data_IF_223600557434
#
_entry.id   IF_223600557434
#
_cell.length_a   1.000
_cell.length_b   1.000
_cell.length_c   1.000
_cell.angle_alpha   90.00
_cell.angle_beta   90.00
_cell.angle_gamma   90.00
#
_symmetry.space_group_name_H-M   'P 1'
#
loop_
_entity.id
_entity.type
_entity.pdbx_description
1 polymer ?
#
# COMPACT_ATOMS: atom_id res chain seq x y z
N UNK A 1 -21.90 -12.89 -44.45
CA UNK A 1 -20.63 -11.81 -43.85
C UNK A 1 -19.86 -13.19 -43.08
N UNK A 2 -18.91 -13.35 -43.46
CA UNK A 2 -18.10 -14.31 -42.82
C UNK A 2 -17.18 -13.51 -42.11
N UNK A 3 -17.01 -13.76 -40.59
CA UNK A 3 -15.80 -13.36 -39.62
C UNK A 3 -14.73 -14.37 -39.86
N UNK A 4 -13.19 -14.25 -39.53
CA UNK A 4 -12.35 -14.38 -39.69
C UNK A 4 -11.74 -14.88 -38.53
N UNK A 5 -11.69 -16.18 -38.41
CA UNK A 5 -11.11 -16.78 -37.22
C UNK A 5 -9.70 -16.35 -37.04
N UNK A 6 -9.33 -15.80 -35.94
CA UNK A 6 -7.87 -15.61 -35.53
C UNK A 6 -7.32 -16.72 -35.29
N UNK A 7 -6.52 -18.23 -36.00
CA UNK A 7 -6.04 -19.11 -35.45
C UNK A 7 -4.54 -18.74 -34.44
N UNK A 8 -4.63 -18.84 -33.66
CA UNK A 8 -3.20 -18.30 -32.61
C UNK A 8 -2.15 -19.73 -33.04
N UNK A 9 -1.36 -19.32 -33.46
CA UNK A 9 -0.31 -20.18 -33.76
C UNK A 9 0.68 -20.77 -32.24
N UNK A 10 0.26 -21.24 -31.56
CA UNK A 10 1.46 -22.08 -30.04
C UNK A 10 2.57 -22.86 -31.01
N UNK A 11 3.60 -22.23 -31.44
CA UNK A 11 4.52 -22.77 -31.50
C UNK A 11 5.76 -22.05 -31.43
N UNK A 12 7.44 -22.83 -30.75
CA UNK A 12 8.40 -22.11 -30.64
C UNK A 12 8.98 -21.22 -29.33
N UNK A 13 8.08 -21.01 -28.26
CA UNK A 13 9.03 -20.63 -27.37
C UNK A 13 9.59 -21.25 -25.78
N UNK A 14 9.44 -23.08 -26.41
CA UNK A 14 9.76 -23.68 -25.57
C UNK A 14 11.72 -24.41 -26.11
N UNK A 15 11.98 -23.47 -27.17
CA UNK A 15 13.45 -24.18 -27.17
C UNK A 15 14.70 -22.82 -27.28
N UNK A 16 15.12 -23.01 -25.58
CA UNK A 16 16.20 -22.14 -25.16
C UNK A 16 16.22 -22.07 -24.07
N UNK A 17 15.65 -22.58 -22.91
CA UNK A 17 15.76 -22.78 -21.21
C UNK A 17 16.46 -24.01 -20.77
N UNK A 18 17.78 -23.42 -20.78
CA UNK A 18 18.42 -24.46 -19.69
C UNK A 18 17.62 -24.90 -18.33
N UNK A 19 16.93 -26.00 -18.49
CA UNK A 19 16.59 -26.85 -17.64
C UNK A 19 17.19 -26.96 -16.44
N UNK A 20 18.63 -27.18 -16.52
CA UNK A 20 19.32 -27.56 -15.55
C UNK A 20 19.55 -26.83 -14.34
N UNK A 21 19.62 -25.59 -14.60
CA UNK A 21 19.85 -24.49 -13.47
C UNK A 21 18.96 -23.83 -12.20
N UNK A 22 17.45 -24.08 -13.33
CA UNK A 22 16.03 -23.38 -12.44
C UNK A 22 15.68 -24.70 -11.71
N UNK A 23 16.19 -25.98 -11.58
CA UNK A 23 16.08 -27.22 -10.62
C UNK A 23 16.86 -27.02 -9.77
N UNK A 24 18.25 -26.60 -9.90
CA UNK A 24 19.14 -26.83 -8.62
C UNK A 24 18.59 -25.69 -7.37
N UNK A 25 18.26 -24.57 -7.84
CA UNK A 25 17.80 -23.69 -6.67
C UNK A 25 16.54 -24.09 -5.98
N UNK A 26 15.04 -24.82 -6.90
CA UNK A 26 14.57 -24.91 -6.34
C UNK A 26 14.84 -26.51 -5.26
N UNK A 27 14.99 -26.89 -5.69
CA UNK A 27 15.77 -28.07 -5.37
C UNK A 27 16.94 -28.74 -3.64
N UNK A 28 17.73 -27.39 -4.49
CA UNK A 28 18.54 -27.15 -3.15
C UNK A 28 17.88 -26.43 -2.21
N UNK A 29 16.97 -25.83 -2.14
CA UNK A 29 15.73 -25.17 -1.21
C UNK A 29 15.17 -26.26 -0.22
N UNK A 30 14.83 -27.31 -0.62
CA UNK A 30 13.13 -28.12 -0.64
C UNK A 30 14.09 -29.54 0.32
N UNK A 31 15.64 -29.61 -0.18
CA UNK A 31 16.15 -30.93 0.18
C UNK A 31 17.21 -30.57 0.74
N UNK A 32 17.97 -29.31 0.97
CA UNK A 32 18.98 -28.73 1.65
C UNK A 32 19.20 -27.74 2.96
N UNK A 33 19.07 -28.72 4.40
CA UNK A 33 19.57 -28.56 5.13
C UNK A 33 18.32 -27.59 6.11
N UNK A 34 17.24 -27.98 6.45
CA UNK A 34 16.28 -27.20 7.29
C UNK A 34 16.81 -25.94 8.05
N UNK A 35 17.13 -24.96 7.85
CA UNK A 35 16.86 -23.67 8.70
C UNK A 35 15.92 -23.80 9.28
N UNK A 36 15.50 -24.42 9.76
CA UNK A 36 13.98 -24.51 11.29
C UNK A 36 14.28 -23.31 11.51
N UNK A 37 13.49 -22.09 10.74
CA UNK A 37 12.80 -20.81 11.41
C UNK A 37 11.77 -20.97 12.33
N UNK A 38 12.47 -21.98 13.65
CA UNK A 38 11.62 -21.38 14.49
C UNK A 38 10.64 -20.22 14.49
N UNK A 39 9.30 -20.83 14.61
CA UNK A 39 8.26 -19.94 14.71
C UNK A 39 8.33 -19.40 16.58
N UNK A 40 9.09 -18.09 16.32
CA UNK A 40 9.36 -16.97 17.44
C UNK A 40 8.24 -16.94 18.20
N UNK A 41 7.90 -17.20 19.43
CA UNK A 41 6.90 -15.97 19.91
C UNK A 41 7.14 -14.81 20.05
N UNK A 42 8.66 -14.20 19.59
CA UNK A 42 9.28 -12.85 20.06
C UNK A 42 8.45 -11.78 19.18
N UNK A 43 8.63 -10.40 19.65
CA UNK A 43 7.89 -9.48 19.48
C UNK A 43 8.23 -9.12 17.27
N UNK A 44 6.66 -8.96 16.96
CA UNK A 44 6.50 -9.27 15.60
C UNK A 44 6.17 -7.52 15.26
N UNK A 45 6.56 -6.82 14.40
CA UNK A 45 5.79 -5.98 13.56
C UNK A 45 3.83 -6.04 13.15
N UNK A 46 3.40 -5.01 13.63
CA UNK A 46 2.29 -4.64 13.31
C UNK A 46 2.37 -4.84 11.79
N UNK A 47 0.61 -5.42 10.98
CA UNK A 47 0.34 -5.02 9.70
C UNK A 47 0.19 -4.14 9.10
N UNK A 48 0.86 -3.30 8.25
CA UNK A 48 0.61 -1.91 7.38
C UNK A 48 -1.09 -1.78 7.20
N UNK A 49 -1.42 -0.78 7.31
CA UNK A 49 -2.73 -0.68 6.90
C UNK A 49 -2.61 0.05 5.57
N UNK A 50 -3.72 0.28 4.81
CA UNK A 50 -3.54 0.68 3.26
C UNK A 50 -5.12 1.52 3.41
N UNK A 51 -5.05 2.73 3.37
CA UNK A 51 -6.05 3.91 2.57
C UNK A 51 -5.72 4.55 1.60
N UNK A 52 -7.05 5.26 0.84
CA UNK A 52 -6.98 6.25 -0.32
C UNK A 52 -7.51 7.44 0.42
N UNK A 53 -6.71 8.66 -0.56
CA UNK A 53 -7.28 9.88 0.04
C UNK A 53 -7.05 10.69 -1.28
N UNK A 54 -8.50 11.72 -1.83
CA UNK A 54 -8.74 11.94 -3.22
C UNK A 54 -8.22 13.61 -2.98
N UNK A 55 -7.57 13.92 -3.60
CA UNK A 55 -6.83 15.36 -3.70
C UNK A 55 -7.34 16.00 -5.40
N UNK A 56 -7.30 17.40 -5.12
CA UNK A 56 -7.81 17.99 -6.65
C UNK A 56 -6.24 17.61 -7.28
N UNK A 57 -6.42 18.45 -8.53
CA UNK A 57 -5.09 18.32 -9.57
C UNK A 57 -4.04 19.36 -8.57
N UNK A 58 -4.35 20.65 -8.34
CA UNK A 58 -3.64 21.76 -8.21
C UNK A 58 -3.13 21.57 -6.20
N UNK A 59 -3.92 20.55 -5.76
CA UNK A 59 -3.50 20.06 -4.34
C UNK A 59 -2.37 19.13 -4.92
N UNK A 60 -2.26 17.89 -5.93
CA UNK A 60 -1.50 17.72 -6.69
C UNK A 60 0.10 18.39 -6.82
N UNK A 61 -0.14 19.46 -7.61
CA UNK A 61 0.90 20.44 -8.31
C UNK A 61 1.71 21.27 -6.59
N UNK A 62 0.69 21.57 -5.68
CA UNK A 62 1.34 22.66 -4.65
C UNK A 62 1.86 21.74 -3.61
N UNK A 63 1.34 20.47 -3.30
CA UNK A 63 0.85 20.15 -1.82
C UNK A 63 0.01 20.09 -0.96
N UNK A 64 -0.36 19.54 -0.26
CA UNK A 64 -1.44 19.86 0.80
C UNK A 64 -1.04 19.03 1.75
N UNK A 65 -2.15 19.09 2.95
CA UNK A 65 -2.60 18.27 4.15
C UNK A 65 -4.19 18.20 4.51
N UNK A 66 -4.23 16.56 4.93
CA UNK A 66 -5.44 16.12 4.29
C UNK A 66 -5.58 15.87 5.86
N UNK A 67 -6.55 15.62 6.50
CA UNK A 67 -7.47 14.78 7.54
C UNK A 67 -7.77 13.57 7.12
N UNK A 68 -7.71 12.38 7.51
CA UNK A 68 -8.66 11.20 7.63
C UNK A 68 -8.60 10.49 8.65
N UNK A 69 -10.22 10.26 8.70
CA UNK A 69 -10.60 9.25 9.38
C UNK A 69 -10.76 7.92 9.64
N UNK A 70 -9.91 7.55 10.46
CA UNK A 70 -10.20 5.98 10.28
C UNK A 70 -9.84 4.86 11.96
N UNK A 71 -10.43 3.75 11.82
CA UNK A 71 -10.30 3.01 13.11
C UNK A 71 -9.31 2.42 13.23
N UNK A 72 -8.33 2.97 14.35
CA UNK A 72 -7.40 2.30 14.39
C UNK A 72 -7.57 1.54 16.03
N UNK A 73 -6.71 0.40 15.91
CA UNK A 73 -6.65 -0.46 17.29
C UNK A 73 -5.49 -0.18 18.25
N UNK A 74 -5.63 0.45 19.20
CA UNK A 74 -4.79 1.24 20.46
C UNK A 74 -4.22 -0.37 21.44
N UNK A 75 -3.40 -0.46 22.52
CA UNK A 75 -3.11 -1.48 23.14
C UNK A 75 -4.55 -0.55 24.10
N UNK A 76 -5.04 -2.29 25.07
CA UNK A 76 -6.09 -1.55 26.01
C UNK A 76 -5.54 -0.79 27.21
N UNK A 77 -6.15 0.39 27.47
CA UNK A 77 -5.43 1.15 28.33
C UNK A 77 -5.64 0.02 29.97
N UNK A 78 -6.83 -0.59 29.81
CA UNK A 78 -7.12 -0.96 31.17
C UNK A 78 -6.13 -2.55 31.25
N UNK A 79 -6.07 -3.20 30.14
CA UNK A 79 -5.36 -4.39 30.85
C UNK A 79 -3.76 -4.10 30.63
N UNK A 80 -3.55 -3.25 29.87
CA UNK A 80 -2.11 -3.06 29.10
C UNK A 80 -1.52 -3.83 27.69
N UNK A 81 -2.54 -4.14 27.03
CA UNK A 81 -2.25 -5.39 25.80
C UNK A 81 -1.83 -6.69 26.10
N UNK A 82 -2.24 -7.38 27.59
CA UNK A 82 -2.34 -8.48 27.90
C UNK A 82 -3.53 -8.98 27.60
N UNK A 83 -4.70 -8.13 27.53
CA UNK A 83 -6.27 -9.53 27.45
C UNK A 83 -7.08 -9.88 28.64
N UNK A 84 -6.12 -9.94 29.47
CA UNK A 84 -6.02 -10.56 30.88
C UNK A 84 -7.07 -9.27 32.03
N UNK A 85 -7.88 -9.52 33.11
CA UNK A 85 -8.19 -8.80 33.46
C UNK A 85 -7.52 -7.94 34.94
N UNK A 86 -7.21 -6.64 35.25
CA UNK A 86 -6.46 -6.30 35.90
C UNK A 86 -6.07 -6.65 37.16
N UNK A 87 -4.79 -6.88 37.46
CA UNK A 87 -4.79 -7.91 38.98
C UNK A 87 -4.42 -9.76 38.43
N UNK A 88 -4.67 -10.13 37.49
CA UNK A 88 -4.23 -11.36 36.86
C UNK A 88 -3.73 -11.29 35.20
N UNK A 89 -2.96 -12.35 35.29
CA UNK A 89 -2.14 -12.18 34.08
C UNK A 89 -2.08 -13.79 33.45
N UNK A 90 -1.73 -13.67 31.92
CA UNK A 90 -1.83 -14.93 31.07
C UNK A 90 -0.97 -16.21 30.98
N UNK A 91 -1.83 -17.41 31.18
CA UNK A 91 -1.41 -18.19 31.61
C UNK A 91 -0.47 -19.23 30.53
N UNK A 92 0.43 -19.56 30.72
CA UNK A 92 1.31 -20.41 29.70
C UNK A 92 0.36 -21.27 29.15
N UNK A 93 0.18 -21.79 27.70
CA UNK A 93 -0.77 -23.26 27.49
C UNK A 93 -0.43 -24.17 27.53
N UNK A 94 -0.95 -25.10 28.45
CA UNK A 94 -0.06 -26.28 28.65
C UNK A 94 -0.11 -27.48 27.64
N UNK A 95 -1.09 -27.08 26.65
CA UNK A 95 -0.67 -27.92 25.35
C UNK A 95 0.65 -27.24 24.16
N UNK A 96 0.69 -26.59 24.39
CA UNK A 96 1.77 -26.45 23.22
C UNK A 96 2.98 -25.71 23.87
N UNK A 97 2.77 -25.81 25.29
CA UNK A 97 3.98 -25.28 25.71
C UNK A 97 4.43 -23.86 25.50
N UNK A 98 3.45 -22.98 25.60
CA UNK A 98 3.91 -21.41 24.96
C UNK A 98 4.02 -21.75 23.63
N UNK A 99 4.52 -22.70 22.78
CA UNK A 99 4.65 -22.15 21.29
C UNK A 99 3.51 -21.72 20.39
N UNK A 100 2.66 -22.27 20.82
CA UNK A 100 1.30 -21.43 19.64
C UNK A 100 0.96 -22.54 19.39
N UNK A 101 2.16 -23.80 18.38
CA UNK A 101 1.92 -24.27 17.51
C UNK A 101 1.57 -26.23 17.87
N UNK A 102 0.79 -27.09 17.69
CA UNK A 102 1.48 -28.36 17.89
C UNK A 102 1.76 -29.73 17.09
N UNK A 103 2.78 -30.42 17.10
CA UNK A 103 2.93 -31.11 16.41
C UNK A 103 2.29 -32.66 16.42
N UNK A 104 1.91 -32.91 15.41
CA UNK A 104 1.31 -34.15 15.14
C UNK A 104 1.60 -34.92 14.15
N UNK A 105 2.82 -36.05 14.96
CA UNK A 105 3.49 -36.95 13.86
C UNK A 105 2.36 -38.34 13.60
N UNK A 106 2.28 -38.53 12.27
CA UNK A 106 1.49 -39.39 11.63
C UNK A 106 2.05 -40.49 10.40
N UNK A 107 2.63 -41.81 10.67
CA UNK A 107 3.18 -42.63 10.69
C UNK A 107 2.03 -42.60 8.61
N UNK A 108 2.92 -42.43 7.60
CA UNK A 108 2.51 -42.62 6.51
C UNK A 108 3.30 -44.17 5.46
N UNK A 109 2.51 -44.28 4.76
CA UNK A 109 3.24 -45.51 3.89
C UNK A 109 4.84 -45.62 3.52
N UNK A 110 4.92 -43.94 3.37
CA UNK A 110 6.28 -43.63 3.48
C UNK A 110 7.66 -43.09 4.23
N UNK A 111 6.59 -42.80 5.47
CA UNK A 111 7.56 -42.62 6.42
C UNK A 111 7.01 -41.78 7.54
N UNK A 112 7.19 -41.28 8.73
CA UNK A 112 6.81 -40.42 9.81
C UNK A 112 6.49 -38.64 9.17
N UNK A 113 5.39 -38.02 8.61
CA UNK A 113 5.05 -37.02 8.35
C UNK A 113 4.88 -36.29 9.61
N UNK A 114 5.73 -35.18 10.05
CA UNK A 114 5.40 -34.31 10.92
C UNK A 114 4.36 -33.56 10.40
N UNK A 115 3.35 -32.85 10.86
CA UNK A 115 2.12 -31.66 10.60
C UNK A 115 1.77 -30.82 11.49
N UNK A 116 2.24 -29.77 11.78
CA UNK A 116 2.37 -28.62 12.39
C UNK A 116 0.81 -27.82 12.06
N UNK A 117 0.58 -27.45 13.41
CA UNK A 117 -0.61 -26.99 13.28
C UNK A 117 -1.01 -26.06 14.19
N UNK A 118 -1.56 -24.95 14.34
CA UNK A 118 -2.12 -23.85 15.20
C UNK A 118 -2.37 -24.79 16.43
N UNK A 119 -2.07 -24.36 17.59
CA UNK A 119 -2.72 -25.06 19.00
C UNK A 119 -4.07 -24.36 19.18
N UNK A 120 -5.27 -25.27 18.89
CA UNK A 120 -6.87 -25.29 19.40
C UNK A 120 -6.77 -24.91 20.64
N UNK A 121 -6.35 -24.92 21.67
CA UNK A 121 -6.72 -23.98 22.76
C UNK A 121 -6.17 -22.68 22.99
N UNK A 122 -4.66 -22.33 22.74
CA UNK A 122 -4.69 -20.80 22.79
C UNK A 122 -5.10 -20.12 21.42
N UNK A 123 -5.08 -20.39 20.23
CA UNK A 123 -5.32 -20.31 18.79
C UNK A 123 -3.91 -19.74 18.32
N UNK A 124 -3.20 -19.96 18.71
CA UNK A 124 -1.80 -19.15 18.13
C UNK A 124 -0.86 -18.35 19.23
N UNK A 125 -1.55 -18.13 20.21
CA UNK A 125 -1.23 -17.09 21.34
C UNK A 125 -0.58 -17.93 21.96
N UNK A 126 0.28 -18.60 22.26
CA UNK A 126 1.29 -19.40 23.17
C UNK A 126 0.29 -19.67 24.36
N UNK A 127 -0.44 -18.82 25.00
CA UNK A 127 -1.31 -17.98 26.03
C UNK A 127 -2.55 -18.34 26.11
N UNK A 128 -2.87 -18.63 27.53
CA UNK A 128 -4.45 -18.82 28.19
C UNK A 128 -5.20 -17.64 28.95
N UNK A 129 -6.22 -16.69 28.88
CA UNK A 129 -6.42 -15.99 29.45
C UNK A 129 -7.79 -16.81 30.39
N UNK A 130 -7.78 -16.74 31.71
CA UNK A 130 -8.99 -17.42 32.44
C UNK A 130 -10.00 -16.19 32.40
N UNK A 131 -9.62 -14.77 33.13
CA UNK A 131 -9.96 -14.08 33.23
C UNK A 131 -10.33 -12.93 32.02
N UNK A 132 -10.68 -13.05 31.55
CA UNK A 132 -10.61 -12.01 30.39
C UNK A 132 -11.01 -10.05 31.20
N UNK A 133 -10.26 -9.24 30.18
CA UNK A 133 -10.68 -7.64 30.52
C UNK A 133 -12.07 -7.70 29.89
N UNK A 134 -12.31 -6.79 30.72
CA UNK A 134 -14.19 -6.27 30.13
C UNK A 134 -13.63 -5.51 29.15
N UNK A 135 -13.26 -4.51 28.98
CA UNK A 135 -13.20 -3.17 28.17
C UNK A 135 -12.49 -4.14 26.87
N UNK A 136 -11.65 -4.67 26.70
CA UNK A 136 -11.19 -5.20 25.24
C UNK A 136 -11.93 -6.70 24.76
N UNK A 137 -12.19 -7.64 25.89
CA UNK A 137 -12.91 -8.76 26.09
C UNK A 137 -12.00 -10.35 25.41
N UNK A 138 -10.68 -9.59 25.92
CA UNK A 138 -9.73 -10.48 25.75
C UNK A 138 -8.72 -10.41 24.44
N UNK A 139 -8.76 -9.48 23.88
CA UNK A 139 -8.20 -9.06 22.62
C UNK A 139 -6.83 -8.72 23.14
N UNK A 140 -6.96 -7.53 24.07
CA UNK A 140 -5.42 -6.94 24.82
C UNK A 140 -5.88 -5.57 23.66
N UNK A 141 -6.97 -5.43 23.17
CA UNK A 141 -6.89 -3.71 21.83
C UNK A 141 -8.18 -3.49 21.83
N UNK A 142 -8.44 -2.19 21.98
CA UNK A 142 -9.33 -1.45 21.56
C UNK A 142 -9.25 -0.70 20.31
N UNK A 143 -10.58 -0.19 19.36
CA UNK A 143 -10.52 0.56 18.27
C UNK A 143 -11.05 1.92 18.86
N UNK A 144 -10.23 2.61 18.69
CA UNK A 144 -10.98 4.31 18.19
C UNK A 144 -10.63 4.89 17.24
N UNK A 145 -11.85 6.00 17.05
CA UNK A 145 -11.66 6.29 16.04
C UNK A 145 -10.58 7.79 15.85
N UNK A 146 -9.45 8.21 14.93
CA UNK A 146 -8.60 8.76 15.09
C UNK A 146 -8.31 9.75 13.63
N UNK A 147 -8.43 11.24 14.00
CA UNK A 147 -8.24 11.79 12.75
C UNK A 147 -6.02 11.95 12.72
N UNK A 148 -5.95 11.64 11.86
CA UNK A 148 -4.69 11.74 11.22
C UNK A 148 -4.43 12.74 10.21
N UNK A 149 -3.28 13.64 10.58
CA UNK A 149 -2.98 14.83 9.50
C UNK A 149 -1.71 13.62 8.59
N UNK A 150 -1.95 14.21 6.92
CA UNK A 150 -1.34 13.17 6.09
C UNK A 150 -0.47 14.73 5.53
N UNK A 151 0.62 15.05 5.26
CA UNK A 151 1.25 15.96 4.44
C UNK A 151 1.28 14.98 3.05
N UNK A 152 1.03 15.93 2.24
CA UNK A 152 0.80 15.57 0.91
C UNK A 152 2.33 16.33 -0.05
N UNK A 153 3.50 15.87 -0.48
CA UNK A 153 4.53 16.73 -0.77
C UNK A 153 4.32 17.02 -2.31
N UNK A 154 4.51 18.11 -2.32
CA UNK A 154 4.36 18.92 -4.10
C UNK A 154 4.30 18.20 -5.25
N UNK A 155 3.94 17.97 -6.17
CA UNK A 155 4.30 17.17 -7.42
C UNK A 155 4.39 15.97 -7.01
N UNK A 156 3.05 14.88 -6.22
CA UNK A 156 2.61 13.60 -6.14
C UNK A 156 2.01 13.43 -7.17
N UNK A 157 2.39 11.83 -7.90
CA UNK A 157 1.69 11.42 -8.95
C UNK A 157 0.37 10.85 -8.45
N UNK A 158 -0.32 10.53 -9.52
CA UNK A 158 -1.77 9.67 -8.80
C UNK A 158 -1.41 7.89 -8.80
N UNK A 159 -1.86 7.44 -7.92
CA UNK A 159 -1.56 6.25 -7.40
C UNK A 159 -0.51 6.24 -6.54
N UNK A 160 0.54 7.18 -6.30
CA UNK A 160 1.95 6.88 -5.61
C UNK A 160 1.26 7.08 -3.67
N UNK A 161 1.84 6.37 -2.60
CA UNK A 161 1.60 6.31 -1.29
C UNK A 161 2.81 7.11 -0.64
N UNK A 162 1.99 7.20 0.15
CA UNK A 162 2.75 8.67 0.94
C UNK A 162 2.94 7.34 2.79
N UNK A 163 3.98 7.03 2.86
CA UNK A 163 3.53 6.33 4.27
C UNK A 163 3.93 7.07 5.74
N UNK A 164 3.44 6.78 6.28
CA UNK A 164 3.31 7.33 8.03
C UNK A 164 3.56 6.27 9.11
N UNK A 165 4.78 6.26 9.58
CA UNK A 165 5.57 5.36 10.65
C UNK A 165 4.09 5.22 11.57
N UNK A 166 4.30 3.92 12.04
CA UNK A 166 3.77 3.94 13.26
C UNK A 166 1.93 4.11 13.78
N UNK A 167 1.41 4.24 12.34
CA UNK A 167 0.03 4.51 12.21
C UNK A 167 -0.83 3.04 11.81
N UNK A 168 0.15 2.08 11.44
CA UNK A 168 -0.32 0.63 11.07
C UNK A 168 -1.43 0.03 12.61
N UNK A 169 -1.22 -1.59 12.17
CA UNK A 169 -2.05 -2.20 13.63
C UNK A 169 -0.68 -2.28 14.60
N UNK A 170 -1.08 -2.54 15.57
CA UNK A 170 -0.60 -2.86 17.10
C UNK A 170 0.36 -3.85 16.17
N UNK A 171 2.03 -3.91 17.25
CA UNK A 171 2.30 -5.37 16.59
C UNK A 171 2.12 -6.30 18.09
N UNK A 172 2.41 -7.41 17.81
CA UNK A 172 2.35 -8.72 18.74
C UNK A 172 3.21 -8.98 19.59
N UNK A 173 3.44 -9.44 20.63
CA UNK A 173 4.15 -9.99 21.72
C UNK A 173 4.94 -8.39 21.94
N UNK A 174 4.40 -7.60 21.92
CA UNK A 174 5.57 -6.08 21.99
C UNK A 174 5.82 -5.81 21.04
N UNK A 175 6.08 -6.12 20.13
CA UNK A 175 6.48 -5.73 18.80
C UNK A 175 5.96 -4.14 18.40
N UNK A 176 6.65 -3.07 17.36
CA UNK A 176 6.48 -2.13 16.92
C UNK A 176 5.29 -2.02 16.09
N UNK A 177 4.28 -1.10 16.28
CA UNK A 177 3.56 -0.96 15.47
C UNK A 177 3.49 -1.34 13.44
N UNK A 178 2.68 -1.23 13.20
CA UNK A 178 2.66 -0.86 11.57
C UNK A 178 2.85 0.18 10.99
N UNK A 179 3.02 0.43 9.69
CA UNK A 179 2.90 1.88 8.83
C UNK A 179 1.43 1.86 8.79
N UNK A 180 1.38 3.06 7.77
CA UNK A 180 -0.09 3.40 7.26
C UNK A 180 0.41 4.12 6.32
N UNK A 181 -0.16 3.54 4.85
CA UNK A 181 0.12 3.98 3.56
C UNK A 181 -0.99 4.27 3.05
N UNK A 182 -0.82 5.79 2.60
CA UNK A 182 -2.31 6.72 1.78
C UNK A 182 -1.72 6.36 0.36
N UNK A 183 -2.77 5.93 -0.18
CA UNK A 183 -2.67 6.15 -1.63
C UNK A 183 -3.28 7.40 -2.04
N UNK A 184 -2.63 8.19 -2.86
CA UNK A 184 -2.95 9.24 -3.22
C UNK A 184 -3.26 9.17 -4.76
N UNK A 185 -4.83 9.61 -4.86
CA UNK A 185 -5.96 9.51 -5.54
C UNK A 185 -6.46 10.93 -6.69
N UNK A 186 -5.53 11.38 -7.65
CA UNK A 186 -5.61 13.00 -8.01
C UNK A 186 -7.08 12.69 -8.94
N UNK A 187 -7.97 13.81 -8.58
CA UNK A 187 -9.31 13.95 -9.43
C UNK A 187 -8.83 14.59 -10.84
N UNK A 188 -8.90 13.88 -12.15
CA UNK A 188 -8.97 14.88 -13.19
C UNK A 188 -9.38 16.36 -13.07
N UNK A 189 -8.50 17.15 -14.20
CA UNK A 189 -8.86 18.48 -14.05
C UNK A 189 -9.94 18.75 -15.21
N UNK A 190 -10.79 19.34 -15.01
CA UNK A 190 -11.11 19.89 -16.91
C UNK A 190 -9.97 20.44 -18.16
N UNK A 191 -9.39 21.46 -17.57
CA UNK A 191 -8.41 21.94 -18.32
C UNK A 191 -6.95 21.48 -18.29
N UNK A 192 -6.23 20.87 -17.36
CA UNK A 192 -4.90 20.38 -17.39
C UNK A 192 -5.00 19.19 -17.42
N UNK A 193 -3.84 18.61 -18.15
CA UNK A 193 -3.24 16.72 -18.07
C UNK A 193 -2.06 17.48 -17.90
N UNK A 194 -1.49 16.27 -17.06
CA UNK A 194 -0.16 16.20 -16.14
C UNK A 194 0.62 14.96 -17.16
N UNK A 195 1.34 15.15 -17.76
CA UNK A 195 2.63 13.65 -18.18
C UNK A 195 3.90 13.78 -17.43
N UNK A 196 4.35 13.59 -16.58
CA UNK A 196 4.92 13.60 -15.77
C UNK A 196 5.33 14.89 -14.68
N UNK A 197 6.34 15.73 -15.63
CA UNK A 197 6.33 17.10 -14.66
C UNK A 197 6.00 18.18 -15.86
N UNK A 198 5.64 18.02 -16.65
CA UNK A 198 4.52 18.88 -17.75
C UNK A 198 3.48 18.85 -17.48
N UNK A 199 3.11 20.62 -17.06
CA UNK A 199 1.68 20.25 -17.60
C UNK A 199 0.78 20.78 -19.18
N UNK A 200 -0.24 20.50 -19.77
CA UNK A 200 -0.48 20.45 -20.92
C UNK A 200 -2.22 20.77 -20.38
N UNK A 201 -1.95 22.21 -21.31
CA UNK A 201 -3.61 23.23 -21.30
C UNK A 201 -3.96 23.14 -22.77
N UNK A 202 -4.86 23.60 -23.51
CA UNK A 202 -5.20 24.03 -24.75
C UNK A 202 -5.95 25.40 -24.18
N UNK A 203 -5.60 26.69 -24.98
CA UNK A 203 -5.57 27.75 -25.35
C UNK A 203 -6.45 27.70 -26.32
N UNK A 204 -7.77 28.26 -26.70
CA UNK A 204 -8.37 28.79 -28.10
C UNK A 204 -8.23 30.18 -28.34
N UNK A 205 -8.07 30.26 -29.48
CA UNK A 205 -7.62 31.65 -30.10
C UNK A 205 -8.23 32.15 -31.14
N UNK A 206 -8.92 33.14 -31.47
CA UNK A 206 -9.56 33.68 -32.79
C UNK A 206 -8.66 33.55 -34.10
N UNK A 207 -9.66 33.18 -34.81
CA UNK A 207 -8.97 33.05 -36.00
C UNK A 207 -7.93 34.91 -36.71
N UNK A 208 -9.06 36.11 -36.25
CA UNK A 208 -7.80 37.24 -36.73
C UNK A 208 -6.62 36.98 -35.48
N UNK A 209 -6.81 36.61 -34.08
CA UNK A 209 -5.23 36.61 -33.70
C UNK A 209 -4.32 35.79 -34.49
N UNK A 210 -4.69 34.38 -34.70
CA UNK A 210 -4.04 33.67 -35.34
C UNK A 210 -3.46 33.95 -36.77
N UNK A 211 -4.19 35.00 -37.61
CA UNK A 211 -3.41 35.88 -38.91
C UNK A 211 -2.45 36.62 -38.51
N UNK A 212 -3.40 37.96 -37.52
CA UNK A 212 -2.73 39.03 -37.09
C UNK A 212 -1.62 39.02 -35.77
N UNK A 213 -1.87 37.98 -35.17
CA UNK A 213 -1.09 38.26 -33.83
C UNK A 213 -2.12 38.71 -32.82
N UNK A 214 -1.06 39.01 -31.50
CA UNK A 214 -2.12 39.49 -31.04
C UNK A 214 -2.19 38.90 -29.25
N UNK A 215 -2.39 39.51 -28.26
CA UNK A 215 -1.94 38.87 -26.89
C UNK A 215 -3.23 37.83 -26.59
N UNK A 216 -2.95 36.55 -26.32
CA UNK A 216 -4.36 36.08 -25.30
C UNK A 216 -3.36 35.32 -24.00
N UNK A 217 -4.84 35.14 -23.17
CA UNK A 217 -4.92 35.07 -21.90
C UNK A 217 -4.78 33.38 -21.96
N UNK A 218 -3.40 32.69 -21.04
CA UNK A 218 -3.22 31.22 -21.01
C UNK A 218 -3.54 30.95 -19.62
N UNK A 219 -4.73 30.01 -19.37
CA UNK A 219 -4.79 29.69 -17.67
C UNK A 219 -3.30 28.60 -17.81
N UNK A 220 -2.72 28.88 -16.08
CA UNK A 220 -2.31 27.73 -15.64
C UNK A 220 -2.21 27.68 -14.45
N UNK A 221 -1.65 26.52 -13.89
CA UNK A 221 -1.70 26.47 -12.27
C UNK A 221 -1.58 26.73 -11.13
N UNK A 222 -0.96 27.72 -11.83
CA UNK A 222 -0.30 29.01 -10.57
C UNK A 222 -0.90 30.51 -11.42
N UNK A 223 -2.01 30.52 -11.92
CA UNK A 223 -2.75 31.67 -12.48
C UNK A 223 -2.71 31.77 -13.82
N UNK A 224 -3.04 32.85 -14.42
CA UNK A 224 -3.01 33.22 -15.81
C UNK A 224 -1.63 33.83 -16.27
N UNK A 225 -1.54 33.73 -17.39
CA UNK A 225 -0.59 34.42 -18.21
C UNK A 225 -1.01 34.62 -19.29
N UNK A 226 -0.31 35.77 -19.65
CA UNK A 226 -0.59 36.71 -21.44
C UNK A 226 0.48 36.30 -22.47
N UNK A 227 0.01 35.48 -23.38
CA UNK A 227 1.07 35.10 -24.32
C UNK A 227 0.75 36.24 -25.75
N UNK A 228 1.94 36.74 -26.26
CA UNK A 228 2.15 37.30 -27.07
C UNK A 228 1.86 35.90 -28.72
N UNK A 229 0.89 35.92 -29.00
CA UNK A 229 0.42 35.26 -30.43
C UNK A 229 1.17 35.79 -31.36
N UNK A 230 2.20 34.67 -31.93
CA UNK A 230 3.09 35.49 -33.53
C UNK A 230 1.72 35.28 -34.68
N UNK A 231 2.09 36.34 -35.62
CA UNK A 231 1.22 36.15 -36.94
C UNK A 231 1.22 34.73 -37.04
N UNK A 232 0.41 34.51 -38.00
CA UNK A 232 0.28 33.59 -39.01
C UNK A 232 0.55 31.72 -37.92
N UNK A 233 0.02 32.12 -37.01
CA UNK A 233 0.25 30.49 -35.80
C UNK A 233 -1.07 30.02 -36.48
N UNK A 234 -0.77 28.54 -36.41
CA UNK A 234 -1.56 27.40 -37.09
C UNK A 234 -1.99 26.72 -35.89
N UNK A 235 -3.41 26.48 -36.54
CA UNK A 235 -4.15 25.15 -35.29
C UNK A 235 -2.95 23.73 -34.59
N UNK A 236 -2.91 23.46 -33.34
CA UNK A 236 -2.30 22.99 -32.95
C UNK A 236 -0.93 23.38 -32.50
N UNK A 237 -0.53 24.38 -32.75
CA UNK A 237 1.04 24.98 -32.25
C UNK A 237 1.04 24.64 -30.98
N UNK A 238 1.84 23.83 -30.26
CA UNK A 238 2.52 24.23 -28.89
C UNK A 238 3.30 25.28 -28.34
N UNK A 239 3.06 25.52 -27.32
CA UNK A 239 4.12 26.81 -26.86
C UNK A 239 4.72 25.74 -25.85
N UNK A 240 5.75 26.49 -25.13
CA UNK A 240 6.58 26.17 -23.89
C UNK A 240 6.03 27.27 -22.91
N UNK A 241 6.04 27.33 -21.65
CA UNK A 241 5.65 28.03 -20.83
C UNK A 241 7.13 27.90 -19.63
N UNK A 242 8.74 28.04 -19.82
CA UNK A 242 9.07 28.03 -18.15
C UNK A 242 9.11 27.69 -17.43
N UNK A 243 8.91 26.86 -16.18
CA UNK A 243 7.99 27.65 -14.80
C UNK A 243 7.08 26.93 -14.56
N UNK A 244 6.49 26.93 -15.43
CA UNK A 244 4.50 26.55 -15.07
C UNK A 244 4.49 25.01 -15.17
N UNK A 245 5.32 24.09 -14.90
CA UNK A 245 4.83 22.79 -14.83
C UNK A 245 4.73 22.43 -13.11
N UNK A 246 5.05 21.02 -12.92
CA UNK A 246 5.18 20.42 -11.86
C UNK A 246 6.10 20.85 -10.91
N UNK A 247 6.12 21.33 -9.56
CA UNK A 247 7.43 21.88 -8.70
C UNK A 247 8.58 20.36 -8.54
N UNK A 248 9.44 20.53 -8.49
CA UNK A 248 10.27 19.13 -8.89
C UNK A 248 11.10 19.27 -7.29
#
# INVERSE_FOLDING_TARGET
MVEPAVQVQADSIFSGMDFGDMFGDIFGDFFGGGSRRSASNGPMKGANLRTSVRITFEEAVFGCEKEIDMVLKDECTTCGGTGAKPGTSPETCTKCGGKGKVVFSQQSLFGMVQNVQTCPECNGSGKIIKDRCTSCRGTGYTSSRKKIKVSIPAGIDNGQSVRIREKGEPGVNGGPRGDLLVEVIVSSHPIFQRQDMNIFSTAPISFAQAVLGGETRISTVDGDVIYEVKPGTQTDTRIRLKGKGVPS
#
